data_IF_554448812502
#
_entry.id   IF_554448812502
#
_cell.length_a   1.000
_cell.length_b   1.000
_cell.length_c   1.000
_cell.angle_alpha   90.00
_cell.angle_beta   90.00
_cell.angle_gamma   90.00
#
_symmetry.space_group_name_H-M   'P 1'
#
loop_
_entity.id
_entity.type
_entity.pdbx_description
1 polymer ?
#
# COMPACT_ATOMS: atom_id res chain seq x y z
N UNK A 1 -6.84 -1.80 27.17
CA UNK A 1 -6.88 -2.01 26.06
C UNK A 1 -6.17 -2.85 25.20
N UNK A 2 -6.67 -4.38 25.09
CA UNK A 2 -5.97 -5.05 24.26
C UNK A 2 -5.49 -4.36 23.05
N UNK A 3 -4.34 -5.00 22.79
CA UNK A 3 -3.67 -4.44 21.60
C UNK A 3 -3.64 -6.16 20.43
N UNK A 4 -4.73 -5.83 19.62
CA UNK A 4 -4.78 -6.89 19.18
C UNK A 4 -3.54 -7.57 17.74
N UNK A 5 -2.73 -8.52 18.09
CA UNK A 5 -1.68 -8.60 17.91
C UNK A 5 -1.62 -9.73 16.26
N UNK A 6 -1.76 -9.29 15.08
CA UNK A 6 -1.63 -10.12 13.98
C UNK A 6 -0.63 -9.91 13.38
N UNK A 7 0.67 -11.10 14.29
CA UNK A 7 1.66 -11.30 13.86
C UNK A 7 2.81 -10.39 14.03
N UNK A 8 3.76 -10.54 15.09
CA UNK A 8 4.96 -10.22 15.43
C UNK A 8 5.82 -8.83 15.09
N UNK A 9 5.04 -7.93 13.96
CA UNK A 9 5.01 -6.53 13.32
C UNK A 9 5.12 -5.37 14.41
N UNK A 10 6.20 -4.37 14.79
CA UNK A 10 5.61 -2.69 15.03
C UNK A 10 5.10 -2.60 14.27
N UNK A 11 4.02 -1.64 14.19
CA UNK A 11 3.94 -0.34 13.09
C UNK A 11 4.88 0.61 12.95
N UNK A 12 5.20 1.12 11.99
CA UNK A 12 5.93 2.18 11.52
C UNK A 12 4.98 3.12 11.17
N UNK A 13 5.47 3.78 10.61
CA UNK A 13 5.31 5.09 9.53
C UNK A 13 4.00 4.77 8.67
N UNK A 14 2.85 5.81 8.71
CA UNK A 14 1.30 5.29 7.79
C UNK A 14 1.80 6.47 7.12
N UNK A 15 1.46 6.40 5.76
CA UNK A 15 0.79 7.05 4.29
C UNK A 15 -0.05 6.79 3.64
N UNK A 16 -1.01 7.71 3.38
CA UNK A 16 -2.14 7.54 2.11
C UNK A 16 -1.83 8.51 1.01
N UNK A 17 -3.04 7.99 0.08
CA UNK A 17 -2.58 8.48 -1.47
C UNK A 17 -3.94 8.15 -1.91
N UNK A 18 -4.85 9.39 -2.23
CA UNK A 18 -5.87 9.56 -3.40
C UNK A 18 -5.39 8.87 -4.25
N UNK A 19 -6.20 7.23 -5.24
CA UNK A 19 -6.10 7.40 -6.51
C UNK A 19 -7.35 7.52 -7.37
N UNK A 20 -7.56 7.61 -8.87
CA UNK A 20 -8.91 7.54 -9.49
C UNK A 20 -8.44 6.90 -10.50
N UNK A 21 -9.13 7.50 -11.89
CA UNK A 21 -8.45 6.62 -13.26
C UNK A 21 -6.77 7.38 -13.24
N UNK A 22 -5.83 8.04 -12.50
CA UNK A 22 -4.77 8.18 -12.51
C UNK A 22 -4.11 7.35 -11.14
N UNK A 23 -3.39 6.71 -11.13
CA UNK A 23 -2.19 6.12 -10.47
C UNK A 23 -1.85 7.37 -9.47
N UNK A 24 -2.43 6.87 -7.95
CA UNK A 24 -1.92 7.59 -6.72
C UNK A 24 -0.51 6.96 -6.20
N UNK A 25 -0.08 7.25 -6.13
CA UNK A 25 1.73 7.06 -5.32
C UNK A 25 1.94 7.51 -4.02
N UNK A 26 2.36 6.99 -3.17
CA UNK A 26 2.46 7.28 -1.85
C UNK A 26 3.45 8.54 -2.14
N UNK A 27 4.33 9.58 -1.10
CA UNK A 27 4.62 10.90 -1.26
C UNK A 27 6.40 10.00 -0.77
N UNK A 28 6.48 9.31 -0.05
CA UNK A 28 7.24 9.10 0.59
C UNK A 28 8.63 7.60 -0.09
N UNK A 29 9.24 7.48 -0.30
CA UNK A 29 9.51 5.79 0.02
C UNK A 29 9.44 5.31 1.19
N UNK A 30 9.46 3.58 1.39
CA UNK A 30 9.54 3.06 2.42
C UNK A 30 10.75 3.53 3.26
N UNK A 31 10.83 3.46 4.51
CA UNK A 31 12.37 3.67 5.39
C UNK A 31 13.11 2.66 5.14
N UNK A 32 14.11 2.97 5.24
CA UNK A 32 15.26 2.32 5.09
C UNK A 32 15.25 1.01 6.23
N UNK A 33 15.24 -0.33 6.20
CA UNK A 33 15.28 -1.08 7.16
C UNK A 33 14.18 -1.80 6.89
N UNK A 34 12.96 -1.28 6.74
CA UNK A 34 11.72 -2.00 6.74
C UNK A 34 11.49 -2.89 5.18
N UNK A 35 10.87 -4.15 5.57
CA UNK A 35 10.87 -5.27 4.77
C UNK A 35 9.43 -5.79 4.28
N UNK A 36 8.41 -5.35 5.40
CA UNK A 36 7.11 -5.34 5.22
C UNK A 36 6.25 -3.95 5.21
N UNK A 37 5.45 -4.63 4.39
CA UNK A 37 4.35 -2.68 4.39
C UNK A 37 2.67 -3.77 4.74
N UNK A 38 1.75 -3.21 5.79
CA UNK A 38 0.27 -3.30 5.22
C UNK A 38 -0.19 -2.32 4.39
N UNK A 39 -0.79 -2.99 3.60
CA UNK A 39 -1.87 -1.95 2.43
C UNK A 39 -2.92 -2.07 2.53
N UNK A 40 -3.47 -1.46 2.18
CA UNK A 40 -4.71 -1.42 2.18
C UNK A 40 -6.02 -0.19 1.18
N UNK A 41 -6.88 -0.71 0.44
CA UNK A 41 -7.47 0.22 -0.31
C UNK A 41 -9.07 0.58 0.18
N UNK A 42 -9.59 1.40 0.17
CA UNK A 42 -10.73 1.86 0.08
C UNK A 42 -12.23 1.23 -0.76
N UNK A 43 -11.40 0.98 -1.90
CA UNK A 43 -12.24 0.91 -3.19
C UNK A 43 -11.27 0.07 -4.03
N UNK A 44 -11.84 -1.11 -4.33
CA UNK A 44 -11.21 -1.91 -5.72
C UNK A 44 -10.05 -1.57 -6.40
N UNK A 45 -8.95 -2.17 -6.68
CA UNK A 45 -7.86 -1.27 -7.31
C UNK A 45 -6.56 -2.24 -7.54
N UNK A 46 -6.37 -1.47 -8.65
CA UNK A 46 -5.18 -2.99 -8.91
C UNK A 46 -3.29 -1.87 -8.28
N UNK A 47 -2.32 -2.56 -7.66
CA UNK A 47 -1.78 -2.35 -7.03
C UNK A 47 -0.12 -2.56 -7.65
N UNK A 48 1.22 -1.73 -7.40
CA UNK A 48 2.63 -1.40 -7.81
C UNK A 48 3.44 -1.56 -6.70
N UNK A 49 4.47 -2.16 -6.59
CA UNK A 49 5.58 -1.89 -5.65
C UNK A 49 6.72 -1.78 -6.68
N UNK A 50 7.74 -0.90 -6.74
CA UNK A 50 8.60 -0.31 -6.94
C UNK A 50 9.57 1.08 -6.83
N UNK A 51 10.50 1.03 -6.87
CA UNK A 51 11.38 2.48 -6.74
C UNK A 51 10.26 3.76 -7.70
N UNK A 52 9.89 3.39 -8.45
CA UNK A 52 9.13 4.82 -8.96
C UNK A 52 7.53 4.36 -9.73
N UNK A 53 7.23 3.74 -8.97
CA UNK A 53 6.08 2.47 -9.81
C UNK A 53 4.94 3.53 -10.11
N UNK A 54 4.54 3.06 -10.95
CA UNK A 54 3.22 3.69 -11.98
C UNK A 54 2.20 2.25 -12.05
N UNK A 55 1.15 2.56 -10.85
CA UNK A 55 0.18 1.26 -11.20
C UNK A 55 -0.52 1.61 -12.62
N UNK A 56 -1.23 0.37 -12.68
CA UNK A 56 -2.12 -0.18 -14.16
C UNK A 56 -2.82 -0.79 -14.26
N UNK A 57 -4.15 -0.97 -14.90
CA UNK A 57 -4.94 -2.04 -14.91
C UNK A 57 -4.79 -3.29 -15.24
N UNK A 58 -3.33 -3.50 -15.26
CA UNK A 58 -2.39 -4.96 -15.46
C UNK A 58 -1.96 -5.44 -14.57
N UNK A 59 -1.77 -4.48 -13.08
CA UNK A 59 -1.13 -5.21 -12.56
C UNK A 59 -1.85 -5.67 -11.22
N UNK A 60 -1.07 -6.33 -10.07
CA UNK A 60 -2.74 -6.87 -9.25
C UNK A 60 -3.77 -6.25 -8.81
N UNK A 61 -4.65 -7.02 -8.76
CA UNK A 61 -6.01 -6.86 -7.95
C UNK A 61 -5.72 -6.83 -6.57
N UNK A 62 -6.38 -6.20 -6.12
CA UNK A 62 -6.79 -5.73 -4.23
C UNK A 62 -8.37 -5.44 -4.37
N UNK A 63 -9.00 -6.06 -3.62
CA UNK A 63 -9.74 -6.11 -3.13
C UNK A 63 -10.18 -4.77 -1.87
N UNK A 64 -11.42 -3.25 -2.05
CA UNK A 64 -11.46 -2.72 -1.37
C UNK A 64 -11.78 -3.47 0.16
N UNK A 65 -10.84 -2.40 0.94
CA UNK A 65 -11.26 -2.74 2.61
C UNK A 65 -10.62 -4.21 3.24
N UNK A 66 -9.93 -4.83 2.31
CA UNK A 66 -9.37 -6.22 2.51
C UNK A 66 -7.85 -5.87 3.01
N UNK A 67 -7.04 -6.02 4.05
CA UNK A 67 -5.66 -5.67 4.51
C UNK A 67 -5.10 -6.61 3.43
N UNK A 68 -3.66 -6.54 2.88
CA UNK A 68 -2.41 -7.57 2.79
C UNK A 68 -1.63 -6.65 3.19
N UNK A 69 -0.50 -8.37 3.10
CA UNK A 69 0.90 -7.47 3.29
C UNK A 69 1.83 -7.82 2.43
N UNK A 70 2.91 -7.19 2.18
CA UNK A 70 3.50 -7.61 1.34
C UNK A 70 5.18 -7.23 1.38
N UNK A 71 5.89 -8.06 1.35
CA UNK A 71 7.39 -7.86 1.24
C UNK A 71 7.71 -6.51 0.22
N UNK A 72 8.70 -6.09 1.04
CA UNK A 72 8.80 -5.25 0.42
C UNK A 72 10.63 -4.45 0.35
N UNK A 73 11.39 -3.71 -0.58
CA UNK A 73 12.69 -3.28 -0.49
C UNK A 73 12.76 -1.90 -0.06
N UNK A 74 13.72 -1.18 1.08
CA UNK A 74 13.82 0.00 1.22
C UNK A 74 14.10 0.67 -0.15
N UNK A 75 13.32 2.02 -0.04
CA UNK A 75 13.00 3.09 -0.71
C UNK A 75 12.61 2.38 -2.02
N UNK A 76 11.23 1.59 -1.93
CA UNK A 76 10.27 1.64 -2.13
C UNK A 76 8.99 2.24 -2.47
N UNK A 77 8.10 2.65 -3.41
CA UNK A 77 6.66 2.48 -3.07
C UNK A 77 5.81 2.08 -3.06
N UNK A 78 4.19 2.28 -3.04
CA UNK A 78 3.22 1.29 -3.38
C UNK A 78 2.50 2.20 -4.16
N UNK A 79 1.93 2.21 -5.30
CA UNK A 79 1.11 3.03 -6.42
C UNK A 79 -0.27 1.57 -6.54
N UNK A 80 -1.30 2.71 -6.45
CA UNK A 80 -2.41 1.77 -6.77
C UNK A 80 -3.29 2.68 -7.55
N UNK A 81 -4.10 2.19 -8.58
CA UNK A 81 -5.05 2.70 -9.45
C UNK A 81 -6.52 2.34 -9.81
N UNK A 82 -7.98 3.19 -9.68
CA UNK A 82 -9.01 2.20 -9.61
C UNK A 82 -9.47 1.07 -10.29
N UNK A 83 -10.04 0.16 -10.21
CA UNK A 83 -11.01 -0.83 -10.75
C UNK A 83 -11.74 -0.01 -11.89
N UNK A 84 -12.85 0.65 -10.93
CA UNK A 84 -13.90 1.39 -11.69
C UNK A 84 -14.49 2.98 -10.78
N UNK A 85 -14.03 3.18 -9.10
CA UNK A 85 -14.00 4.19 -8.73
C UNK A 85 -13.21 4.68 -7.86
N UNK A 86 -12.34 5.78 -7.74
CA UNK A 86 -11.31 6.76 -6.82
C UNK A 86 -11.69 6.04 -5.35
N UNK A 87 -10.46 5.95 -4.56
CA UNK A 87 -10.22 5.86 -3.35
C UNK A 87 -9.09 6.13 -2.77
N UNK A 88 -8.77 6.01 -1.83
CA UNK A 88 -7.51 5.69 -0.68
C UNK A 88 -6.87 4.94 -0.94
N UNK A 89 -5.59 4.87 -1.14
CA UNK A 89 -4.33 3.79 -0.50
C UNK A 89 -3.86 4.30 0.53
N UNK A 90 -4.07 3.40 1.80
CA UNK A 90 -3.25 2.92 3.23
C UNK A 90 -1.95 2.28 2.54
N UNK A 91 -1.19 2.67 3.53
CA UNK A 91 0.42 2.36 3.74
C UNK A 91 0.97 2.08 4.58
N UNK A 92 1.20 1.03 5.06
CA UNK A 92 2.16 1.53 6.64
C UNK A 92 2.82 0.17 6.76
N UNK A 93 4.14 0.50 7.45
CA UNK A 93 5.53 0.04 7.66
C UNK A 93 5.28 -1.35 8.74
N UNK A 94 5.89 -1.80 8.68
CA UNK A 94 5.79 -3.28 9.85
C UNK A 94 6.98 -3.80 9.49
N UNK A 95 7.85 -3.98 10.75
CA UNK A 95 9.15 -3.93 11.63
C UNK A 95 9.10 -4.70 12.40
#
# INVERSE_FOLDING_TARGET
MATQYWGTGYLGTHQSKAYTGTAGTIDNAISTGVQKVRVVVTSAAYIKIGSSPTATTSDVYMAADAPEYFTIRSGEKVSAIQVSAGGTLHVTEVS
#
